data_IF_777358683670
#
_entry.id   IF_777358683670
#
_cell.length_a   1.000
_cell.length_b   1.000
_cell.length_c   1.000
_cell.angle_alpha   90.00
_cell.angle_beta   90.00
_cell.angle_gamma   90.00
#
_symmetry.space_group_name_H-M   'P 1'
#
loop_
_entity.id
_entity.type
_entity.pdbx_description
1 polymer ?
#
# COMPACT_ATOMS: atom_id res chain seq x y z
N UNK A 1 -4.85 -11.91 -1.31
CA UNK A 1 -5.38 -13.07 -2.11
C UNK A 1 -6.36 -13.13 -1.95
N UNK A 2 -7.51 -14.06 -2.82
CA UNK A 2 -9.04 -13.71 -2.94
C UNK A 2 -9.66 -14.45 -1.40
N UNK A 3 -9.18 -15.45 -0.47
CA UNK A 3 -9.43 -15.99 0.62
C UNK A 3 -8.89 -15.09 1.50
N UNK A 4 -8.15 -14.10 1.77
CA UNK A 4 -8.34 -13.26 2.52
C UNK A 4 -8.88 -11.63 2.32
N UNK A 5 -9.28 -11.78 0.98
CA UNK A 5 -10.35 -10.13 0.68
C UNK A 5 -11.76 -11.19 0.67
N UNK A 6 -11.87 -11.94 0.57
CA UNK A 6 -13.30 -12.51 1.04
C UNK A 6 -13.73 -12.76 2.66
N UNK A 7 -12.66 -13.04 3.54
CA UNK A 7 -12.99 -13.65 4.77
C UNK A 7 -13.05 -12.11 5.00
N UNK A 8 -12.36 -10.22 4.79
CA UNK A 8 -12.83 -9.35 5.36
C UNK A 8 -13.67 -8.42 5.10
N UNK A 9 -14.86 -9.42 4.05
CA UNK A 9 -15.88 -8.80 4.03
C UNK A 9 -16.86 -9.32 3.94
N UNK A 10 -16.81 -11.05 4.44
CA UNK A 10 -18.01 -11.24 5.14
C UNK A 10 -17.58 -11.38 6.98
N UNK A 11 -19.38 -11.06 7.05
CA UNK A 11 -19.64 -10.69 8.55
C UNK A 11 -19.84 -12.03 9.54
N UNK A 12 -19.78 -13.03 9.49
CA UNK A 12 -19.39 -14.04 9.87
C UNK A 12 -17.83 -14.70 10.16
N UNK A 13 -16.89 -14.32 9.31
CA UNK A 13 -15.20 -14.35 9.46
C UNK A 13 -15.02 -13.31 10.92
N UNK A 14 -14.22 -14.06 11.40
CA UNK A 14 -13.56 -13.50 12.88
C UNK A 14 -12.38 -12.90 12.49
N UNK A 15 -12.34 -12.60 11.20
CA UNK A 15 -11.36 -11.47 10.80
C UNK A 15 -12.47 -10.24 9.75
N UNK A 16 -13.80 -10.15 10.27
CA UNK A 16 -14.28 -9.38 9.19
C UNK A 16 -14.10 -7.48 9.53
N UNK A 17 -13.60 -6.55 8.61
CA UNK A 17 -12.74 -5.74 8.75
C UNK A 17 -11.78 -5.43 9.29
N UNK A 18 -11.14 -6.63 9.30
CA UNK A 18 -9.53 -6.64 9.99
C UNK A 18 -8.66 -5.87 9.26
N UNK A 19 -8.36 -4.64 9.44
CA UNK A 19 -6.93 -4.53 8.20
C UNK A 19 -5.66 -4.91 7.86
N UNK A 20 -5.66 -6.15 9.00
CA UNK A 20 -4.19 -6.66 8.82
C UNK A 20 -4.01 -7.99 8.42
N UNK A 21 -5.43 -8.47 8.08
CA UNK A 21 -5.71 -10.02 7.61
C UNK A 21 -5.03 -10.66 6.28
N UNK A 22 -3.91 -11.54 6.89
CA UNK A 22 -3.29 -12.44 5.96
C UNK A 22 -2.99 -13.69 5.97
N UNK A 23 -2.37 -14.71 5.41
CA UNK A 23 -2.05 -16.17 5.38
C UNK A 23 -0.89 -16.35 4.88
N UNK A 24 -0.51 -17.67 4.55
CA UNK A 24 0.68 -17.72 4.01
C UNK A 24 1.28 -17.34 2.87
N UNK A 25 -0.12 -17.25 1.96
CA UNK A 25 -0.29 -17.27 0.24
C UNK A 25 0.19 -15.14 0.27
N UNK A 26 -0.55 -14.62 1.57
CA UNK A 26 -0.36 -12.64 1.10
C UNK A 26 0.15 -12.38 2.65
N UNK A 27 0.16 -10.99 2.71
CA UNK A 27 0.35 -10.49 3.59
C UNK A 27 1.83 -9.87 3.60
N UNK A 28 2.72 -8.67 4.92
CA UNK A 28 3.92 -8.58 4.93
C UNK A 28 5.01 -9.64 4.78
N UNK A 29 5.64 -9.43 4.24
CA UNK A 29 7.65 -10.38 4.48
C UNK A 29 8.57 -9.56 4.68
N UNK A 30 8.88 -9.22 3.62
CA UNK A 30 10.43 -8.43 3.31
C UNK A 30 10.35 -7.02 4.82
N UNK A 31 9.23 -6.48 4.51
CA UNK A 31 9.24 -4.97 5.00
C UNK A 31 8.99 -5.50 6.99
N UNK A 32 8.54 -7.04 7.02
CA UNK A 32 8.68 -7.08 8.52
C UNK A 32 9.74 -7.99 9.26
N UNK A 33 10.93 -8.53 8.14
CA UNK A 33 12.03 -9.31 9.27
C UNK A 33 13.16 -8.49 9.27
N UNK A 34 13.21 -8.84 10.43
CA UNK A 34 14.80 -8.46 11.74
C UNK A 34 15.62 -9.31 11.02
N UNK A 35 15.87 -10.63 11.18
CA UNK A 35 16.86 -11.48 10.51
C UNK A 35 16.41 -12.73 10.02
N UNK A 36 16.94 -13.74 9.42
CA UNK A 36 16.93 -15.08 9.25
C UNK A 36 16.97 -15.87 10.50
N UNK A 37 16.69 -17.16 10.56
CA UNK A 37 15.60 -17.69 9.72
C UNK A 37 14.35 -16.62 9.62
N UNK A 38 13.20 -17.08 8.69
CA UNK A 38 11.83 -16.08 8.82
C UNK A 38 11.10 -16.82 9.37
N UNK A 39 10.69 -16.74 10.91
CA UNK A 39 10.32 -17.00 11.77
C UNK A 39 9.47 -15.87 12.60
N UNK A 40 8.65 -16.11 13.44
CA UNK A 40 7.85 -15.27 14.24
C UNK A 40 8.47 -14.26 14.92
N UNK A 41 9.77 -14.91 15.82
CA UNK A 41 10.33 -14.26 16.74
C UNK A 41 11.52 -13.40 16.00
N UNK A 42 11.85 -13.77 14.85
CA UNK A 42 12.81 -13.16 14.12
C UNK A 42 11.83 -11.55 12.79
N UNK A 43 10.65 -11.28 13.46
CA UNK A 43 10.02 -10.39 12.55
C UNK A 43 9.71 -9.34 13.48
N UNK A 44 8.71 -8.28 12.81
CA UNK A 44 8.44 -7.02 13.74
C UNK A 44 7.07 -7.60 14.19
N UNK A 45 6.58 -8.69 13.93
CA UNK A 45 5.27 -9.57 14.52
C UNK A 45 5.96 -10.32 16.14
N UNK A 46 7.00 -10.29 16.48
CA UNK A 46 7.29 -10.91 17.61
C UNK A 46 6.68 -10.49 18.69
N UNK A 47 6.03 -8.62 19.15
CA UNK A 47 5.39 -8.26 20.54
C UNK A 47 3.86 -8.33 20.07
N UNK A 48 4.00 -8.95 19.09
CA UNK A 48 1.84 -9.40 19.25
C UNK A 48 2.01 -10.86 19.18
N UNK A 49 1.90 -11.27 20.32
CA UNK A 49 1.30 -12.63 20.74
C UNK A 49 -0.05 -13.30 20.47
N UNK A 50 0.29 -14.47 19.74
CA UNK A 50 -1.03 -15.01 19.09
C UNK A 50 -1.87 -15.68 20.41
N UNK A 51 -3.01 -14.92 19.89
CA UNK A 51 -4.42 -15.68 20.68
C UNK A 51 -4.52 -17.01 20.56
N UNK A 52 -5.34 -17.71 21.47
CA UNK A 52 -5.57 -19.56 21.51
C UNK A 52 -6.37 -19.56 19.93
N UNK A 53 -7.14 -19.09 19.43
CA UNK A 53 -7.24 -19.55 17.98
C UNK A 53 -6.61 -19.08 16.71
N UNK A 54 -5.17 -18.23 16.79
CA UNK A 54 -4.50 -17.64 15.81
C UNK A 54 -3.38 -18.62 16.25
N UNK A 55 -3.03 -19.54 17.39
CA UNK A 55 -2.08 -20.37 17.61
C UNK A 55 -2.76 -21.63 17.03
N UNK A 56 -3.85 -22.05 17.22
CA UNK A 56 -4.33 -23.13 16.79
C UNK A 56 -4.54 -23.25 15.02
N UNK A 57 -4.75 -22.10 14.07
CA UNK A 57 -4.41 -21.60 13.09
C UNK A 57 -3.24 -21.52 12.48
N UNK A 58 -2.32 -21.08 13.37
CA UNK A 58 -0.34 -21.34 12.88
C UNK A 58 -0.08 -22.91 12.90
N UNK A 59 -0.73 -23.61 14.01
CA UNK A 59 -0.07 -25.10 14.35
C UNK A 59 -0.58 -25.86 13.53
N UNK A 60 -1.70 -25.60 12.81
CA UNK A 60 -2.60 -27.03 11.50
C UNK A 60 -2.12 -27.01 10.74
N UNK A 61 -1.38 -28.01 10.11
CA UNK A 61 -1.20 -28.67 8.70
C UNK A 61 -2.42 -28.45 7.63
N UNK A 62 -3.44 -28.45 7.99
CA UNK A 62 -4.48 -28.50 7.19
C UNK A 62 -5.25 -26.69 7.07
N UNK A 63 -4.45 -25.87 8.01
CA UNK A 63 -4.90 -24.66 7.90
C UNK A 63 -4.00 -23.54 6.93
N UNK A 64 -4.91 -22.69 6.03
CA UNK A 64 -4.53 -21.73 5.52
C UNK A 64 -3.30 -20.76 5.41
N UNK A 65 -3.33 -20.88 7.38
CA UNK A 65 -2.23 -20.01 7.66
C UNK A 65 -1.26 -20.84 8.50
N UNK A 66 -0.64 -21.84 8.00
CA UNK A 66 0.05 -22.93 8.93
C UNK A 66 1.00 -22.37 8.30
N UNK A 67 2.01 -22.28 9.71
CA UNK A 67 3.42 -21.41 9.43
C UNK A 67 3.24 -19.74 9.00
N UNK A 68 2.05 -19.53 9.31
CA UNK A 68 1.98 -17.97 8.97
C UNK A 68 2.49 -17.04 9.66
N UNK A 69 3.89 -16.34 9.67
CA UNK A 69 4.60 -15.59 10.39
C UNK A 69 3.57 -14.63 11.22
N UNK A 70 3.34 -13.81 9.79
CA UNK A 70 2.37 -12.20 9.91
C UNK A 70 1.07 -12.91 10.66
N UNK A 71 0.43 -13.73 10.89
CA UNK A 71 -0.87 -14.23 11.08
C UNK A 71 -1.10 -13.12 12.86
N UNK A 72 -2.45 -12.78 12.25
CA UNK A 72 -2.74 -11.55 12.94
C UNK A 72 -4.58 -12.01 13.30
N UNK A 73 -5.36 -11.40 14.10
CA UNK A 73 -6.78 -11.12 13.84
C UNK A 73 -7.13 -10.00 15.32
N UNK A 74 -8.09 -9.61 15.13
CA UNK A 74 -8.40 -8.16 16.14
C UNK A 74 -8.01 -8.49 17.83
N UNK A 75 -7.86 -9.85 18.04
CA UNK A 75 -7.83 -9.98 19.81
C UNK A 75 -6.17 -9.53 19.97
N UNK A 76 -5.32 -10.29 18.89
CA UNK A 76 -4.19 -10.34 19.17
C UNK A 76 -2.89 -9.76 18.11
N UNK A 77 -3.55 -8.97 17.37
CA UNK A 77 -2.36 -8.26 16.09
C UNK A 77 -1.92 -6.85 16.55
N UNK A 78 -1.99 -6.30 15.32
CA UNK A 78 -1.39 -4.92 15.18
C UNK A 78 -2.88 -3.84 15.45
N UNK A 79 -3.14 -3.18 15.76
CA UNK A 79 -4.05 -2.12 15.94
C UNK A 79 -4.28 -0.78 14.87
N UNK A 80 -4.90 -0.23 14.18
CA UNK A 80 -5.40 0.90 13.13
C UNK A 80 -5.13 2.21 14.50
N UNK A 81 -5.25 3.29 14.07
CA UNK A 81 -4.80 4.45 15.01
C UNK A 81 -4.86 5.72 13.97
N UNK A 82 -5.77 6.84 14.69
CA UNK A 82 -5.98 7.62 13.77
C UNK A 82 -5.45 8.98 14.86
N UNK A 83 -4.55 9.59 13.68
CA UNK A 83 -3.91 10.84 14.90
C UNK A 83 -4.06 12.28 14.28
N UNK A 84 -4.45 13.44 14.67
CA UNK A 84 -4.20 15.05 14.03
C UNK A 84 -2.70 15.21 13.16
N UNK A 85 -2.32 16.15 12.70
CA UNK A 85 -1.52 16.02 12.41
C UNK A 85 -0.15 17.06 13.36
N UNK A 86 -0.82 17.14 14.51
CA UNK A 86 0.01 17.47 15.55
C UNK A 86 0.81 16.04 16.66
N UNK A 87 0.26 15.56 16.20
CA UNK A 87 0.22 13.87 16.69
C UNK A 87 -0.38 13.66 17.87
N UNK A 88 -1.50 13.66 17.89
CA UNK A 88 -2.70 13.73 19.20
C UNK A 88 -3.73 12.39 18.61
N UNK A 89 -3.53 12.07 19.44
CA UNK A 89 -4.33 10.38 18.96
C UNK A 89 -5.64 10.43 19.33
N UNK A 90 -6.66 10.06 17.95
CA UNK A 90 -7.85 10.60 17.61
C UNK A 90 -8.60 9.43 18.86
N UNK A 91 -8.75 8.33 17.78
CA UNK A 91 -9.23 6.60 18.08
C UNK A 91 -7.77 5.18 17.89
N UNK A 92 -8.04 4.45 18.23
CA UNK A 92 -7.39 3.33 18.30
C UNK A 92 -8.06 2.33 18.74
N UNK A 93 -8.01 1.02 17.50
CA UNK A 93 -8.43 -0.32 18.17
C UNK A 93 -8.71 -0.98 16.69
N UNK A 94 -8.69 -2.17 17.24
CA UNK A 94 -8.40 -3.43 16.38
C UNK A 94 -9.96 -4.20 15.75
N UNK A 95 -10.85 -3.50 16.48
CA UNK A 95 -12.30 -4.48 16.19
C UNK A 95 -12.77 -3.59 14.90
N UNK A 96 -13.45 -4.40 13.95
CA UNK A 96 -14.59 -3.58 13.02
C UNK A 96 -14.89 -2.46 13.31
N UNK A 97 -15.44 -1.71 14.39
CA UNK A 97 -16.46 -0.61 14.46
C UNK A 97 -15.31 0.58 14.59
N UNK A 98 -14.07 -0.03 15.36
CA UNK A 98 -13.35 1.36 15.76
C UNK A 98 -12.53 1.70 14.15
N UNK A 99 -12.44 0.42 13.70
CA UNK A 99 -11.79 0.17 12.29
C UNK A 99 -12.30 1.21 10.94
N UNK A 100 -13.83 1.07 11.17
CA UNK A 100 -15.25 1.98 10.41
C UNK A 100 -15.05 3.31 10.52
N UNK A 101 -14.87 3.48 12.09
CA UNK A 101 -15.11 4.90 12.88
C UNK A 101 -13.43 5.75 11.96
N UNK A 102 -12.54 5.69 11.87
CA UNK A 102 -10.81 5.31 11.64
C UNK A 102 -11.41 5.98 10.34
N UNK A 103 -12.20 4.67 9.43
CA UNK A 103 -12.02 5.07 7.92
C UNK A 103 -12.90 6.25 7.57
N UNK A 104 -13.76 5.93 8.02
CA UNK A 104 -15.04 7.17 7.78
C UNK A 104 -14.39 8.08 8.18
N UNK A 105 -13.41 8.75 8.93
CA UNK A 105 -13.22 10.16 9.34
C UNK A 105 -11.92 10.31 7.95
N UNK A 106 -11.25 9.37 8.00
CA UNK A 106 -10.65 9.73 6.28
C UNK A 106 -11.61 9.41 5.07
N UNK A 107 -12.31 8.56 4.86
CA UNK A 107 -13.02 9.36 3.49
C UNK A 107 -13.50 10.24 3.89
N UNK A 108 -14.35 11.15 5.01
CA UNK A 108 -14.88 12.71 4.85
C UNK A 108 -13.66 13.57 5.05
N UNK A 109 -12.28 13.27 4.99
CA UNK A 109 -11.35 13.88 5.10
C UNK A 109 -11.35 14.14 3.22
N UNK A 110 -10.62 12.81 2.81
CA UNK A 110 -10.65 12.41 1.35
C UNK A 110 -11.88 13.33 0.16
N UNK A 111 -12.94 13.25 0.76
CA UNK A 111 -13.72 14.01 0.41
C UNK A 111 -13.93 14.99 0.02
N UNK A 112 -13.80 16.25 1.10
CA UNK A 112 -13.37 17.70 1.11
C UNK A 112 -12.07 17.58 0.72
N UNK A 113 -10.98 17.20 -0.15
CA UNK A 113 -10.37 17.63 -0.62
C UNK A 113 -8.72 18.09 0.39
N UNK A 114 -8.80 16.92 1.37
CA UNK A 114 -8.05 16.85 2.20
C UNK A 114 -6.92 16.13 2.16
N UNK A 115 -5.71 15.95 2.33
CA UNK A 115 -5.02 14.92 2.32
C UNK A 115 -4.44 13.97 3.90
N UNK A 116 -4.70 12.56 3.25
CA UNK A 116 -4.44 11.66 4.50
C UNK A 116 -3.20 10.87 4.15
N UNK A 117 -2.22 10.80 5.54
CA UNK A 117 -1.41 10.08 5.46
C UNK A 117 -1.73 8.89 5.90
N UNK A 118 -1.32 7.73 5.09
CA UNK A 118 -1.55 6.33 5.68
C UNK A 118 -0.56 5.12 5.77
N UNK A 119 -0.48 4.73 6.80
CA UNK A 119 0.88 3.78 6.86
C UNK A 119 0.67 2.90 6.25
N UNK A 120 1.14 2.33 5.49
CA UNK A 120 1.32 1.18 4.51
C UNK A 120 2.07 -0.05 4.97
N UNK A 121 1.70 -0.98 3.62
CA UNK A 121 3.34 -2.30 4.08
C UNK A 121 4.98 -1.55 4.10
N UNK A 122 4.72 -0.86 3.26
CA UNK A 122 6.80 -0.66 3.20
C UNK A 122 6.92 0.75 3.55
N UNK A 123 5.92 1.28 3.98
CA UNK A 123 6.01 2.97 4.22
C UNK A 123 4.99 4.04 3.98
N UNK A 124 4.73 5.14 4.53
CA UNK A 124 3.45 6.02 5.07
C UNK A 124 3.43 6.19 3.06
N UNK A 125 2.03 6.68 2.68
CA UNK A 125 1.52 6.89 1.46
C UNK A 125 0.69 8.41 1.82
N UNK A 126 0.85 9.74 1.10
CA UNK A 126 -0.05 10.50 0.90
C UNK A 126 -0.84 10.31 0.16
N UNK A 127 -2.51 10.38 0.22
CA UNK A 127 -3.66 10.17 -0.15
C UNK A 127 -4.57 11.06 -0.32
N UNK A 128 -4.72 11.68 -1.30
CA UNK A 128 -6.18 12.74 -1.89
C UNK A 128 -7.00 11.98 -2.74
N UNK A 129 -8.08 12.53 -2.91
CA UNK A 129 -9.33 12.79 -4.10
C UNK A 129 -8.85 13.12 -5.13
N UNK A 130 -8.21 12.51 -6.41
CA UNK A 130 -7.95 12.41 -7.89
C UNK A 130 -8.58 13.15 -8.50
N UNK A 131 -9.97 13.04 -8.79
CA UNK A 131 -11.16 14.23 -9.16
C UNK A 131 -10.97 15.55 -8.61
N UNK A 132 -10.17 15.43 -7.53
CA UNK A 132 -10.15 17.25 -7.23
C UNK A 132 -9.00 18.35 -7.48
N UNK A 133 -9.24 19.09 -8.66
CA UNK A 133 -8.13 19.51 -8.99
C UNK A 133 -7.34 20.50 -7.84
N UNK A 134 -8.28 20.75 -6.57
CA UNK A 134 -7.10 22.10 -5.77
C UNK A 134 -6.77 21.23 -4.42
N UNK A 135 -7.35 19.74 -4.39
CA UNK A 135 -6.74 18.72 -3.09
C UNK A 135 -5.24 18.29 -4.30
N UNK A 136 -5.14 18.29 -5.28
CA UNK A 136 -4.06 17.06 -6.10
C UNK A 136 -2.66 18.43 -6.27
N UNK A 137 -3.54 19.57 -6.59
CA UNK A 137 -2.35 20.99 -6.82
C UNK A 137 -2.22 21.00 -5.12
N UNK A 138 -2.92 21.48 -4.62
CA UNK A 138 -2.35 21.43 -3.17
C UNK A 138 -1.33 20.23 -2.36
N UNK A 139 -1.61 19.20 -2.57
CA UNK A 139 -0.38 18.68 -2.60
C UNK A 139 0.83 18.28 -3.13
N UNK A 140 0.64 18.70 -4.29
CA UNK A 140 1.89 19.10 -5.11
C UNK A 140 2.61 20.14 -4.79
N UNK A 141 2.31 21.40 -4.74
CA UNK A 141 2.83 21.96 -3.99
C UNK A 141 3.64 22.10 -2.53
N UNK A 142 2.63 21.24 -1.53
CA UNK A 142 3.26 21.06 -0.32
C UNK A 142 4.30 20.11 -0.79
N UNK A 143 4.04 18.66 -1.47
CA UNK A 143 5.40 17.83 -1.66
C UNK A 143 6.44 18.53 -2.29
N UNK A 144 6.47 19.75 -2.87
CA UNK A 144 7.60 20.71 -3.64
C UNK A 144 7.73 19.46 -5.42
N UNK A 145 6.72 18.80 -5.76
CA UNK A 145 6.78 17.89 -6.66
C UNK A 145 5.78 18.87 -7.74
N UNK A 146 7.19 19.82 -9.11
CA UNK A 146 6.35 20.30 -9.91
C UNK A 146 5.73 19.55 -11.15
N UNK A 147 6.68 18.35 -11.96
CA UNK A 147 6.42 17.92 -13.16
C UNK A 147 6.37 16.20 -12.86
N UNK A 148 6.67 15.40 -11.67
CA UNK A 148 6.60 14.03 -11.78
C UNK A 148 5.30 13.82 -11.42
N UNK A 149 4.49 13.04 -12.27
CA UNK A 149 3.18 12.61 -12.09
C UNK A 149 2.61 11.73 -11.03
N UNK A 150 1.85 11.83 -10.18
CA UNK A 150 1.13 11.21 -9.46
C UNK A 150 0.50 9.63 -9.96
N UNK A 151 0.78 8.10 -9.37
CA UNK A 151 0.16 7.43 -9.14
C UNK A 151 -1.08 7.49 -9.18
N UNK A 152 -1.97 6.81 -9.51
CA UNK A 152 -3.84 6.64 -8.74
C UNK A 152 -3.97 5.35 -8.43
N UNK A 153 -4.63 5.21 -7.13
CA UNK A 153 -5.57 3.71 -6.61
C UNK A 153 -7.13 4.10 -6.87
N UNK A 154 -7.71 2.60 -7.74
CA UNK A 154 -8.82 2.45 -7.93
C UNK A 154 -9.07 1.39 -7.25
N UNK A 155 -10.70 1.30 -7.14
CA UNK A 155 -11.23 -0.56 -6.16
C UNK A 155 -10.69 -1.48 -6.77
N UNK A 156 -10.84 -1.83 -8.15
CA UNK A 156 -10.51 -2.63 -8.73
C UNK A 156 -10.51 -2.30 -10.82
N UNK A 157 -10.23 -3.61 -11.39
CA UNK A 157 -9.80 -3.34 -12.73
C UNK A 157 -11.12 -2.61 -13.63
N UNK A 158 -12.43 -3.14 -12.93
CA UNK A 158 -13.25 -2.64 -14.23
C UNK A 158 -13.58 -0.92 -14.10
N UNK A 159 -13.12 -0.50 -12.70
CA UNK A 159 -13.17 1.51 -12.31
C UNK A 159 -11.14 1.84 -13.34
N UNK A 160 -11.33 0.85 -13.58
CA UNK A 160 -9.50 0.72 -14.18
C UNK A 160 -9.38 1.01 -15.30
N UNK A 161 -10.57 0.17 -16.46
CA UNK A 161 -10.77 0.67 -17.67
C UNK A 161 -11.76 1.74 -17.68
N UNK A 162 -11.87 2.28 -17.05
CA UNK A 162 -12.76 3.84 -16.89
C UNK A 162 -12.15 5.12 -17.34
N UNK A 163 -10.32 4.84 -16.63
CA UNK A 163 -9.41 5.51 -16.79
C UNK A 163 -8.24 5.55 -17.79
N UNK A 164 -8.23 3.87 -18.08
CA UNK A 164 -7.32 4.28 -18.93
C UNK A 164 -7.45 3.36 -19.85
N UNK A 165 -6.87 2.94 -21.26
CA UNK A 165 -6.63 2.04 -22.19
C UNK A 165 -6.42 0.74 -21.59
N UNK A 166 -6.86 -0.80 -21.42
CA UNK A 166 -6.05 -1.77 -20.67
C UNK A 166 -6.21 -2.92 -21.67
N UNK A 167 -4.79 -3.28 -21.75
CA UNK A 167 -4.52 -4.55 -22.47
C UNK A 167 -4.36 -5.86 -21.62
N UNK A 168 -5.09 -6.71 -22.04
CA UNK A 168 -4.84 -8.49 -21.46
C UNK A 168 -3.83 -8.38 -20.50
N UNK A 169 -2.15 -8.27 -21.19
CA UNK A 169 -0.97 -7.97 -20.27
C UNK A 169 -1.10 -7.19 -18.98
N UNK A 170 -1.50 -5.74 -19.23
CA UNK A 170 -1.38 -4.69 -18.32
C UNK A 170 -2.65 -5.18 -17.19
N UNK A 171 -3.90 -5.69 -17.77
CA UNK A 171 -5.00 -6.25 -16.36
C UNK A 171 -4.20 -7.19 -15.70
N UNK A 172 -3.24 -8.37 -16.49
CA UNK A 172 -2.67 -9.17 -15.46
C UNK A 172 -1.72 -8.27 -14.12
N UNK A 173 -1.23 -7.56 -15.13
CA UNK A 173 -0.29 -7.18 -14.47
C UNK A 173 -0.75 -6.62 -12.93
N UNK A 174 -2.33 -5.74 -13.15
CA UNK A 174 -2.65 -5.15 -12.19
C UNK A 174 -3.40 -5.65 -11.22
N UNK A 175 -3.70 -6.84 -11.39
CA UNK A 175 -4.35 -8.20 -10.34
C UNK A 175 -3.13 -9.25 -10.22
N UNK A 176 -1.36 -8.73 -10.51
CA UNK A 176 -0.65 -9.71 -10.15
C UNK A 176 -0.46 -9.78 -8.73
N UNK A 177 -0.10 -10.70 -7.78
CA UNK A 177 0.14 -9.82 -6.61
C UNK A 177 1.38 -9.51 -6.31
N UNK A 178 2.17 -8.87 -6.91
CA UNK A 178 3.20 -7.65 -6.97
C UNK A 178 2.77 -6.53 -6.89
N UNK A 179 0.93 -6.26 -7.20
CA UNK A 179 0.70 -5.12 -7.05
C UNK A 179 1.58 -4.07 -7.82
N UNK A 180 1.26 -3.57 -9.24
CA UNK A 180 2.71 -2.85 -9.30
C UNK A 180 1.45 -1.73 -9.49
N UNK A 181 2.39 -0.21 -9.58
CA UNK A 181 1.96 0.64 -10.38
C UNK A 181 2.24 0.47 -11.79
N UNK A 182 0.80 0.51 -12.75
CA UNK A 182 1.18 0.34 -14.40
C UNK A 182 0.95 1.47 -15.11
N UNK A 183 2.06 1.88 -15.82
CA UNK A 183 1.85 3.21 -16.60
C UNK A 183 0.99 1.95 -18.01
N UNK A 184 -0.21 3.44 -17.95
CA UNK A 184 -1.07 2.78 -19.04
C UNK A 184 -1.60 4.60 -19.57
N UNK A 185 -1.87 4.26 -21.01
CA UNK A 185 -2.71 5.21 -21.82
C UNK A 185 -3.91 5.49 -21.21
N UNK A 186 -3.90 6.75 -20.64
CA UNK A 186 -5.01 7.37 -20.24
C UNK A 186 -6.14 7.31 -21.59
N UNK A 187 -7.49 7.11 -20.85
CA UNK A 187 -8.96 7.68 -21.97
C UNK A 187 -8.50 9.40 -22.38
N UNK A 188 -9.86 9.20 -23.25
CA UNK A 188 -9.84 10.57 -23.90
C UNK A 188 -10.80 11.37 -23.16
N UNK A 189 -11.55 10.77 -21.96
CA UNK A 189 -12.75 11.33 -21.05
C UNK A 189 -12.77 11.02 -19.85
N UNK A 190 -11.47 11.78 -19.18
CA UNK A 190 -11.34 11.35 -17.44
C UNK A 190 -12.05 12.11 -16.77
N UNK A 191 -12.71 11.54 -15.72
CA UNK A 191 -12.64 12.14 -14.44
C UNK A 191 -11.59 12.93 -13.83
N UNK A 192 -10.31 13.06 -13.59
CA UNK A 192 -9.09 12.86 -12.91
C UNK A 192 -8.86 14.52 -13.31
N UNK A 193 -8.66 15.05 -12.26
CA UNK A 193 -7.54 16.68 -11.88
C UNK A 193 -6.88 16.73 -12.63
N UNK A 194 -6.23 17.47 -14.23
CA UNK A 194 -5.27 17.37 -15.10
C UNK A 194 -4.09 17.51 -13.86
N UNK A 195 -3.92 18.28 -13.39
CA UNK A 195 -2.62 17.76 -11.90
C UNK A 195 -2.30 16.43 -11.80
N UNK A 196 -2.85 15.54 -11.76
CA UNK A 196 -2.55 14.23 -11.89
C UNK A 196 -1.51 13.72 -12.38
N UNK A 197 -1.41 13.80 -13.79
CA UNK A 197 -0.35 13.21 -14.90
C UNK A 197 0.37 14.46 -15.56
N UNK A 198 -0.17 15.49 -15.43
CA UNK A 198 0.57 17.20 -15.79
C UNK A 198 0.95 16.82 -17.19
N UNK A 199 2.06 17.02 -17.54
CA UNK A 199 2.37 16.68 -19.24
C UNK A 199 2.52 15.36 -19.50
N UNK A 200 2.75 14.22 -18.96
CA UNK A 200 3.13 12.84 -18.69
C UNK A 200 1.65 12.23 -19.59
N UNK A 201 2.13 11.55 -20.88
CA UNK A 201 1.46 11.02 -21.75
C UNK A 201 0.74 9.32 -20.86
N UNK A 202 1.29 8.95 -20.29
CA UNK A 202 0.87 8.12 -19.36
C UNK A 202 0.44 8.09 -18.06
N UNK A 203 -0.49 7.73 -17.67
CA UNK A 203 -1.50 7.09 -16.10
C UNK A 203 -0.56 6.14 -15.44
N UNK A 204 0.02 6.62 -13.93
CA UNK A 204 0.03 5.35 -13.00
C UNK A 204 -1.26 4.85 -12.50
N UNK A 205 -1.44 3.63 -12.49
CA UNK A 205 -2.59 2.96 -12.19
C UNK A 205 -1.93 2.29 -11.44
N UNK A 206 -2.73 2.05 -10.07
CA UNK A 206 -2.59 0.29 -9.13
C UNK A 206 -4.23 -0.43 -8.70
N UNK A 207 -4.01 -0.77 -8.29
CA UNK A 207 -5.47 -1.71 -7.40
C UNK A 207 -4.60 -1.92 -5.71
N UNK A 208 -5.95 -2.18 -5.08
CA UNK A 208 -5.67 -2.47 -3.68
C UNK A 208 -4.63 -3.27 -3.11
N UNK A 209 -3.63 -3.31 -2.78
CA UNK A 209 -2.31 -3.56 -1.94
C UNK A 209 -2.48 -5.01 -0.95
N UNK A 210 -3.53 -4.17 -0.13
CA UNK A 210 -3.39 -4.27 1.36
C UNK A 210 -4.76 -4.86 1.68
N UNK A 211 -5.35 -5.39 3.00
CA UNK A 211 -6.63 -5.25 3.45
C UNK A 211 -6.91 -3.51 3.42
N UNK A 212 -6.43 -2.65 4.36
CA UNK A 212 -6.74 -1.56 5.11
C UNK A 212 -7.07 -0.75 3.47
N UNK A 213 -6.19 -1.13 2.39
CA UNK A 213 -6.54 -0.34 1.36
C UNK A 213 -8.05 -0.92 0.50
N UNK A 214 -8.49 -2.60 0.69
CA UNK A 214 -9.75 -2.86 -0.07
C UNK A 214 -10.61 -2.06 0.86
N UNK A 215 -10.73 -2.25 2.30
CA UNK A 215 -11.59 -1.14 3.59
C UNK A 215 -12.09 0.22 3.17
N UNK A 216 -10.80 0.95 2.71
CA UNK A 216 -10.74 2.16 2.40
C UNK A 216 -11.42 1.89 1.24
N UNK A 217 -11.14 1.80 0.30
CA UNK A 217 -11.59 2.07 -1.21
C UNK A 217 -12.81 1.29 -1.24
N UNK A 218 -13.28 0.47 -0.56
CA UNK A 218 -14.90 0.31 -0.06
C UNK A 218 -15.82 1.16 0.21
N UNK A 219 -15.03 2.37 0.92
CA UNK A 219 -16.35 3.48 1.68
C UNK A 219 -16.04 4.55 0.60
N UNK A 220 -15.47 4.13 -0.37
CA UNK A 220 -15.10 5.85 -1.38
C UNK A 220 -14.92 5.32 -2.88
N UNK A 221 -16.13 6.16 -3.39
CA UNK A 221 -16.26 5.80 -5.00
C UNK A 221 -15.43 6.36 -5.81
N UNK A 222 -14.61 7.53 -5.51
CA UNK A 222 -13.73 8.42 -6.28
C UNK A 222 -12.20 7.87 -6.15
N UNK A 223 -11.38 7.84 -7.35
CA UNK A 223 -9.97 7.66 -7.57
C UNK A 223 -9.21 7.93 -6.62
N UNK A 224 -7.67 7.55 -6.21
CA UNK A 224 -7.30 8.02 -4.97
C UNK A 224 -5.81 8.34 -6.01
N UNK A 225 -5.55 9.69 -5.71
CA UNK A 225 -3.99 9.96 -5.98
C UNK A 225 -3.00 9.22 -4.62
N UNK A 226 -2.09 8.50 -4.66
CA UNK A 226 -1.33 7.83 -3.43
C UNK A 226 0.37 7.95 -4.49
N UNK A 227 0.67 8.51 -3.55
CA UNK A 227 2.41 8.66 -3.59
C UNK A 227 3.20 8.28 -2.13
N UNK A 228 4.18 8.38 -1.76
CA UNK A 228 4.93 8.20 -0.81
C UNK A 228 5.52 9.05 0.33
N UNK A 229 4.88 8.99 1.35
CA UNK A 229 5.35 9.78 2.37
C UNK A 229 6.25 10.07 2.36
N UNK A 230 7.14 11.40 1.74
CA UNK A 230 8.13 11.51 2.06
C UNK A 230 7.87 13.07 1.24
N UNK A 231 9.56 13.94 2.51
CA UNK A 231 9.91 15.48 1.26
C UNK A 231 10.03 14.96 -0.07
N UNK A 232 10.50 15.21 -1.34
CA UNK A 232 11.37 15.33 -2.65
C UNK A 232 12.60 14.93 -2.35
N UNK A 233 13.17 14.22 -2.80
CA UNK A 233 14.47 13.42 -2.76
C UNK A 233 14.38 12.76 -1.53
N UNK A 234 13.74 12.71 -0.57
CA UNK A 234 13.79 12.22 0.46
C UNK A 234 13.50 10.66 0.61
N UNK A 235 14.04 9.95 1.73
CA UNK A 235 13.40 8.15 1.67
C UNK A 235 11.52 8.35 2.81
N UNK A 236 11.09 7.11 2.32
CA UNK A 236 10.02 7.06 2.64
C UNK A 236 9.72 7.21 4.37
N UNK A 237 8.78 8.22 4.83
CA UNK A 237 8.84 7.38 6.50
C UNK A 237 8.42 6.16 6.67
N UNK A 238 8.36 5.82 7.79
CA UNK A 238 8.39 4.42 8.56
C UNK A 238 8.00 3.94 9.81
N UNK A 239 8.05 5.56 10.37
CA UNK A 239 7.56 5.71 11.82
C UNK A 239 6.77 6.61 12.11
N UNK A 240 6.14 6.89 13.27
CA UNK A 240 4.75 7.77 13.62
C UNK A 240 5.94 9.17 13.82
N UNK A 241 7.06 9.09 14.91
CA UNK A 241 8.07 10.67 14.88
C UNK A 241 7.82 11.01 13.57
N UNK A 242 8.49 10.37 12.68
CA UNK A 242 8.67 10.81 11.15
C UNK A 242 7.84 11.34 10.42
N UNK A 243 6.55 10.68 10.62
CA UNK A 243 5.46 10.94 10.13
C UNK A 243 4.92 12.37 10.60
N UNK A 244 4.67 12.46 11.76
CA UNK A 244 4.59 13.95 12.48
C UNK A 244 5.51 14.89 12.16
N UNK A 245 6.44 15.32 12.12
CA UNK A 245 7.56 15.95 12.03
C UNK A 245 7.71 16.16 10.23
N UNK A 246 7.60 15.13 9.53
CA UNK A 246 7.96 15.51 8.09
C UNK A 246 6.69 16.16 7.62
N UNK A 247 5.71 15.14 7.91
CA UNK A 247 4.36 14.91 6.98
C UNK A 247 3.30 16.04 7.48
N UNK A 248 3.33 16.40 9.11
CA UNK A 248 2.68 17.23 9.64
C UNK A 248 1.93 18.61 8.81
N UNK A 249 2.43 19.16 7.90
CA UNK A 249 2.15 20.30 7.55
C UNK A 249 1.59 19.89 6.07
N UNK A 250 1.73 18.94 5.78
CA UNK A 250 1.36 18.40 4.50
C UNK A 250 -0.16 17.62 4.31
N UNK A 251 -0.48 16.58 5.62
CA UNK A 251 -1.10 15.75 5.94
C UNK A 251 -2.27 16.56 6.73
N UNK A 252 -3.45 16.07 6.59
CA UNK A 252 -4.43 16.81 7.60
C UNK A 252 -5.14 15.75 8.53
N UNK A 253 -4.95 14.17 8.38
CA UNK A 253 -5.11 13.50 8.67
C UNK A 253 -4.02 12.24 9.02
N UNK A 254 -3.91 11.67 10.33
CA UNK A 254 -2.78 10.36 10.12
C UNK A 254 -3.39 8.46 10.46
N UNK A 255 -3.50 7.84 9.79
CA UNK A 255 -3.97 7.18 9.28
C UNK A 255 -2.82 5.63 10.11
N UNK A 256 -2.37 5.57 11.16
CA UNK A 256 -1.02 4.82 10.90
C UNK A 256 -1.18 3.09 12.48
N UNK A 257 -0.71 2.89 12.30
CA UNK A 257 -0.68 1.38 12.77
C UNK A 257 0.81 1.06 13.94
N UNK A 258 0.82 0.03 14.72
CA UNK A 258 1.56 -0.15 15.90
C UNK A 258 2.20 -1.60 15.93
N UNK A 259 2.34 -2.11 14.06
CA UNK A 259 3.46 -2.55 13.70
C UNK A 259 4.32 -1.93 13.08
N UNK A 260 5.66 -2.09 13.52
CA UNK A 260 6.67 -1.68 13.20
C UNK A 260 7.31 -2.23 11.56
N UNK A 261 7.67 -0.78 10.70
CA UNK A 261 7.85 -0.99 9.25
C UNK A 261 9.62 -0.96 9.48
N UNK A 262 10.56 -2.59 9.36
CA UNK A 262 11.70 -2.57 9.21
C UNK A 262 12.62 -2.44 8.35
N UNK A 263 11.94 -2.30 7.12
CA UNK A 263 12.41 -1.83 6.20
C UNK A 263 11.41 -1.24 4.96
N UNK A 264 12.05 -0.19 4.39
CA UNK A 264 11.23 0.94 3.48
C UNK A 264 11.29 0.06 2.50
N UNK A 265 10.49 0.07 1.80
CA UNK A 265 9.77 -0.57 0.45
C UNK A 265 8.66 0.65 -0.88
N UNK A 266 9.15 1.28 -1.15
CA UNK A 266 8.18 1.65 -2.34
C UNK A 266 7.93 1.01 -2.82
N UNK A 267 6.40 1.47 -3.95
CA UNK A 267 5.37 0.93 -4.96
C UNK A 267 6.43 0.38 -6.08
N UNK A 268 5.91 -0.48 -6.52
CA UNK A 268 6.75 -0.96 -7.94
C UNK A 268 6.07 -0.27 -8.85
N UNK A 269 6.74 -0.11 -10.29
CA UNK A 269 6.54 0.73 -11.30
C UNK A 269 6.66 -0.30 -12.64
N UNK A 270 5.88 -0.19 -13.44
CA UNK A 270 6.21 -1.09 -14.31
C UNK A 270 5.40 -1.00 -15.55
N UNK A 271 5.73 -1.46 -16.76
CA UNK A 271 4.91 -0.93 -18.25
C UNK A 271 5.20 -1.82 -18.76
N UNK A 272 3.86 -1.93 -20.08
CA UNK A 272 4.22 -3.41 -21.21
C UNK A 272 4.99 -2.42 -22.60
N UNK A 273 6.21 -2.92 -22.75
CA UNK A 273 7.10 -2.25 -24.27
C UNK A 273 7.11 -3.74 -24.31
N UNK A 274 6.74 -3.26 -26.59
CA UNK A 274 7.13 -4.64 -27.14
C UNK A 274 6.37 -5.73 -26.31
N UNK A 275 5.22 -5.82 -25.74
CA UNK A 275 4.79 -6.82 -25.58
C UNK A 275 5.00 -7.47 -24.00
N UNK A 276 6.31 -7.29 -23.99
CA UNK A 276 6.90 -7.72 -22.72
C UNK A 276 6.97 -6.57 -21.46
N UNK A 277 6.97 -7.29 -20.50
CA UNK A 277 6.78 -6.44 -19.52
C UNK A 277 8.39 -5.96 -19.00
N UNK A 278 8.02 -4.37 -18.53
CA UNK A 278 9.41 -3.82 -18.19
C UNK A 278 9.33 -3.17 -16.94
N UNK A 279 9.88 -3.70 -16.04
CA UNK A 279 9.72 -2.90 -14.63
C UNK A 279 10.94 -2.33 -14.49
N UNK A 280 10.27 -0.37 -14.35
CA UNK A 280 10.81 0.55 -14.43
C UNK A 280 11.67 0.98 -13.05
N UNK A 281 10.54 0.51 -11.75
CA UNK A 281 11.38 0.65 -10.78
C UNK A 281 10.80 -0.69 -9.85
N UNK A 282 11.74 -1.41 -9.39
CA UNK A 282 11.58 -2.86 -8.72
C UNK A 282 11.26 -2.63 -7.52
N UNK A 283 10.65 -2.91 -6.52
CA UNK A 283 10.01 -2.53 -5.44
C UNK A 283 9.10 -3.77 -5.02
N UNK A 284 7.86 -2.84 -4.02
CA UNK A 284 7.17 -3.62 -3.31
C UNK A 284 6.67 -4.82 -4.69
N UNK A 285 6.46 -6.13 -3.89
CA UNK A 285 6.01 -7.18 -4.86
C UNK A 285 7.21 -8.08 -5.68
N UNK A 286 8.39 -7.03 -6.30
CA UNK A 286 9.22 -7.71 -6.65
C UNK A 286 10.51 -7.96 -6.36
N UNK A 287 10.71 -6.97 -5.11
CA UNK A 287 12.06 -7.36 -4.04
C UNK A 287 11.42 -8.39 -3.15
N UNK A 288 12.74 -9.11 -2.57
CA UNK A 288 13.81 -8.81 -2.50
C UNK A 288 14.35 -10.09 -3.86
N UNK A 289 13.04 -10.39 -4.81
CA UNK A 289 13.41 -11.57 -5.33
C UNK A 289 14.50 -11.35 -6.52
N UNK A 290 15.66 -12.14 -7.08
CA UNK A 290 16.79 -12.01 -7.53
C UNK A 290 16.35 -11.63 -9.39
N UNK A 291 16.92 -11.00 -9.52
CA UNK A 291 16.30 -10.46 -11.22
C UNK A 291 16.85 -12.14 -12.15
N UNK A 292 18.01 -12.52 -12.36
CA UNK A 292 18.01 -13.77 -13.30
C UNK A 292 19.18 -13.67 -12.76
N UNK A 293 19.57 -15.16 -12.41
CA UNK A 293 20.91 -16.44 -12.32
C UNK A 293 21.83 -16.06 -13.81
N UNK A 294 22.69 -15.34 -13.38
CA UNK A 294 23.78 -15.44 -14.20
C UNK A 294 24.58 -16.85 -14.24
N UNK A 295 24.17 -17.10 -15.57
CA UNK A 295 24.83 -18.96 -15.84
C UNK A 295 26.14 -19.08 -15.75
N UNK A 296 26.68 -17.69 -15.49
CA UNK A 296 28.59 -17.71 -15.07
C UNK A 296 28.95 -16.71 -14.48
N UNK A 297 29.79 -16.87 -13.73
CA UNK A 297 30.59 -15.39 -12.99
C UNK A 297 30.94 -15.20 -13.66
N UNK A 298 30.57 -13.69 -13.75
CA UNK A 298 31.35 -12.43 -14.98
C UNK A 298 32.51 -12.08 -14.16
N UNK A 299 33.67 -12.45 -15.05
CA UNK A 299 35.55 -12.41 -14.67
C UNK A 299 35.74 -10.38 -14.22
N UNK A 300 34.58 -9.67 -15.09
CA UNK A 300 34.36 -8.57 -14.58
C UNK A 300 33.79 -7.94 -13.25
N UNK A 301 34.48 -7.01 -12.61
CA UNK A 301 33.58 -6.31 -11.85
C UNK A 301 32.48 -5.24 -12.56
N UNK A 302 30.62 -5.81 -12.21
CA UNK A 302 29.72 -5.56 -12.29
C UNK A 302 29.68 -4.62 -11.15
N UNK A 303 28.67 -3.21 -11.42
CA UNK A 303 28.67 -1.85 -10.16
C UNK A 303 27.22 -1.84 -11.01
N UNK A 304 26.35 -2.00 -10.02
CA UNK A 304 25.03 -1.68 -10.88
C UNK A 304 24.39 -0.74 -9.82
N UNK A 305 24.05 -0.11 -10.05
CA UNK A 305 23.32 1.61 -9.53
C UNK A 305 21.77 1.34 -9.92
N UNK A 306 21.54 2.09 -8.87
CA UNK A 306 19.68 2.01 -8.60
C UNK A 306 19.71 3.11 -9.45
N UNK A 307 18.43 3.11 -10.05
CA UNK A 307 17.90 4.68 -10.71
C UNK A 307 17.09 5.58 -9.50
N UNK A 308 17.61 6.60 -9.44
CA UNK A 308 17.27 8.00 -8.49
C UNK A 308 17.26 9.14 -9.59
#
# INVERSE_FOLDING_TARGET
>A
CPDCLSEIFDPSARRFGYPFTNCTNCGPRYTIIKALPYDRGATSMSPFIMCEDCRREYEDPTNRRFHAQPIACPSCGPALQAYTPTGQLLLSGRDKQTTDDILAQAVTRLQRGGIVALMGLGGIQLLTSADNQNAVTRLRHLKARDAKPFAIMVKNLASATQLANISPLEARLLTSPEAPIVLLPPTTHTILAPSVSSCSPWLGVMLPSTPLHHLLLSMIDCPLVVTSGNLSHEPICTTHDQAFTKLGDIADLFILHDRPILRPVDDSVVRIVCGKELVLRRARGYAPMPVHHLTHTPEQVILATGAH
#
